data_IF_237837470081
#
_entry.id   IF_237837470081
#
_cell.length_a   1.000
_cell.length_b   1.000
_cell.length_c   1.000
_cell.angle_alpha   90.00
_cell.angle_beta   90.00
_cell.angle_gamma   90.00
#
_symmetry.space_group_name_H-M   'P 1'
#
loop_
_entity.id
_entity.type
_entity.pdbx_description
1 polymer ?
#
# COMPACT_ATOMS: atom_id res chain seq x y z
N UNK A 1 25.77 6.11 -28.56
CA UNK A 1 26.06 7.00 -27.40
C UNK A 1 25.06 6.74 -26.44
N UNK A 2 25.37 6.43 -25.55
CA UNK A 2 24.50 6.57 -24.32
C UNK A 2 23.98 7.97 -23.90
N UNK A 3 23.02 8.21 -24.50
CA UNK A 3 22.19 9.89 -23.73
C UNK A 3 22.13 10.00 -22.57
N UNK A 4 23.15 10.84 -22.03
CA UNK A 4 23.00 11.81 -20.24
C UNK A 4 21.54 11.68 -20.54
N UNK A 5 20.66 10.94 -19.79
CA UNK A 5 19.21 11.05 -19.26
C UNK A 5 19.65 12.57 -18.69
N UNK A 6 18.50 13.75 -19.11
CA UNK A 6 18.77 14.68 -18.69
C UNK A 6 18.35 14.67 -17.47
N UNK A 7 18.47 15.54 -15.92
CA UNK A 7 17.87 15.14 -14.94
C UNK A 7 16.47 16.08 -15.04
N UNK A 8 15.59 15.35 -14.78
CA UNK A 8 14.18 15.94 -15.26
C UNK A 8 14.19 17.31 -13.50
N UNK A 9 13.41 18.04 -14.27
CA UNK A 9 13.49 19.38 -13.33
C UNK A 9 12.52 19.43 -11.94
N UNK A 10 11.51 18.08 -12.11
CA UNK A 10 10.25 17.70 -11.47
C UNK A 10 10.56 16.33 -10.54
N UNK A 11 10.45 16.47 -9.38
CA UNK A 11 10.96 15.74 -7.79
C UNK A 11 9.83 15.51 -6.88
N UNK A 12 9.74 14.81 -5.94
CA UNK A 12 8.83 15.23 -4.93
C UNK A 12 9.36 16.01 -4.06
N UNK A 13 10.36 16.71 -3.97
CA UNK A 13 10.35 18.34 -4.00
C UNK A 13 9.72 19.40 -4.48
N UNK A 14 9.72 19.02 -5.86
CA UNK A 14 9.12 19.69 -6.76
C UNK A 14 8.20 19.20 -7.82
N UNK A 15 6.92 18.36 -7.36
CA UNK A 15 6.24 18.31 -8.39
C UNK A 15 5.94 18.82 -9.69
N UNK A 16 5.45 18.59 -10.69
CA UNK A 16 4.59 19.00 -11.87
C UNK A 16 3.18 19.23 -11.18
N UNK A 17 2.20 20.21 -11.28
CA UNK A 17 0.93 20.53 -11.32
C UNK A 17 0.34 19.62 -12.40
N UNK A 18 -0.68 18.74 -12.36
CA UNK A 18 -1.11 18.32 -13.83
C UNK A 18 -2.68 18.32 -13.05
N UNK A 19 -3.47 17.48 -14.28
CA UNK A 19 -4.46 17.13 -13.90
C UNK A 19 -5.19 15.84 -14.27
N UNK A 20 -5.90 14.97 -13.46
CA UNK A 20 -6.61 13.75 -13.81
C UNK A 20 -7.73 14.13 -15.42
N UNK A 21 -7.31 13.43 -16.54
CA UNK A 21 -8.31 13.77 -17.51
C UNK A 21 -9.04 12.62 -17.67
N UNK A 22 -9.11 11.17 -16.87
CA UNK A 22 -10.15 10.13 -16.96
C UNK A 22 -9.72 9.54 -15.30
N UNK A 23 -11.34 9.18 -15.06
CA UNK A 23 -10.78 8.17 -13.85
C UNK A 23 -12.20 7.25 -13.41
N UNK A 24 -12.27 5.80 -14.20
CA UNK A 24 -13.10 5.32 -13.97
C UNK A 24 -12.86 3.84 -13.38
N UNK A 25 -13.70 3.02 -13.02
CA UNK A 25 -13.72 2.14 -11.94
C UNK A 25 -13.69 0.65 -13.21
N UNK A 26 -12.14 -0.48 -12.90
CA UNK A 26 -12.25 -1.56 -13.44
C UNK A 26 -12.88 -2.29 -13.53
N UNK A 27 -13.38 -3.01 -11.86
CA UNK A 27 -13.92 -3.85 -11.31
C UNK A 27 -15.09 -4.15 -12.18
N UNK A 28 -15.62 -4.86 -12.32
CA UNK A 28 -17.29 -5.48 -12.69
C UNK A 28 -18.01 -4.99 -11.16
N UNK A 29 -19.09 -5.05 -11.16
CA UNK A 29 -20.71 -4.79 -10.56
C UNK A 29 -20.78 -5.54 -9.09
N UNK A 30 -20.28 -6.96 -9.76
CA UNK A 30 -20.23 -8.15 -8.39
C UNK A 30 -19.29 -7.99 -7.49
N UNK A 31 -18.10 -6.83 -7.79
CA UNK A 31 -16.67 -6.81 -7.01
C UNK A 31 -17.10 -6.14 -5.95
N UNK A 32 -16.65 -6.31 -4.91
CA UNK A 32 -16.54 -5.54 -3.57
C UNK A 32 -15.21 -4.56 -3.47
N UNK A 33 -14.35 -4.88 -4.25
CA UNK A 33 -13.53 -4.05 -4.79
C UNK A 33 -13.52 -3.03 -5.19
N UNK A 34 -12.53 -1.77 -5.38
CA UNK A 34 -12.66 -0.81 -6.11
C UNK A 34 -10.99 -0.64 -6.91
N UNK A 35 -11.09 -0.84 -8.46
CA UNK A 35 -9.79 -0.69 -8.70
C UNK A 35 -10.55 0.40 -9.94
N UNK A 36 -9.72 1.21 -10.11
CA UNK A 36 -9.40 2.17 -10.77
C UNK A 36 -8.21 2.52 -12.08
N UNK A 37 -8.98 2.82 -13.62
CA UNK A 37 -7.65 3.58 -14.62
C UNK A 37 -7.83 4.67 -14.16
N UNK A 38 -6.58 5.43 -14.25
CA UNK A 38 -6.23 6.76 -13.88
C UNK A 38 -5.31 7.61 -15.19
N UNK A 39 -5.80 8.62 -15.60
CA UNK A 39 -5.21 9.02 -16.84
C UNK A 39 -4.43 10.54 -16.08
N UNK A 40 -3.55 10.43 -16.53
CA UNK A 40 -2.78 12.34 -16.04
C UNK A 40 -2.86 12.89 -17.12
N UNK A 41 -2.44 13.89 -17.82
CA UNK A 41 -2.27 14.64 -18.81
C UNK A 41 -1.36 15.23 -18.32
N UNK A 42 -0.29 14.75 -18.92
CA UNK A 42 1.57 15.23 -18.87
C UNK A 42 1.54 16.81 -19.33
N UNK A 43 0.87 17.18 -20.64
CA UNK A 43 0.52 18.83 -20.91
C UNK A 43 2.57 18.66 -21.74
N UNK A 44 2.79 20.17 -21.43
CA UNK A 44 4.18 21.04 -21.67
C UNK A 44 5.18 20.49 -20.58
N UNK A 45 4.60 19.40 -19.83
CA UNK A 45 5.36 19.41 -18.76
C UNK A 45 7.10 18.68 -19.17
N UNK A 46 7.38 18.19 -20.26
CA UNK A 46 8.97 18.25 -20.70
C UNK A 46 8.76 16.10 -20.03
N UNK A 47 8.10 16.15 -18.60
CA UNK A 47 7.63 14.45 -18.21
C UNK A 47 8.14 13.19 -19.11
N UNK A 48 9.23 12.54 -19.33
CA UNK A 48 9.30 11.39 -19.89
C UNK A 48 9.20 10.08 -19.27
N UNK A 49 8.65 9.26 -19.67
CA UNK A 49 8.88 7.93 -18.95
C UNK A 49 9.31 7.14 -19.56
N UNK A 50 9.29 5.53 -19.58
CA UNK A 50 8.99 4.26 -20.04
C UNK A 50 8.44 3.40 -19.45
N UNK A 51 7.68 2.17 -20.20
CA UNK A 51 7.35 1.38 -19.69
C UNK A 51 8.16 1.03 -18.27
N UNK A 52 7.46 0.56 -17.23
CA UNK A 52 8.10 -0.35 -16.04
C UNK A 52 8.29 0.84 -14.81
N UNK A 53 8.79 2.21 -15.69
CA UNK A 53 8.85 3.48 -14.34
C UNK A 53 7.29 3.30 -14.10
N UNK A 54 7.56 4.20 -12.10
CA UNK A 54 6.40 4.53 -11.79
C UNK A 54 6.30 6.22 -11.89
N UNK A 55 5.11 6.36 -11.28
CA UNK A 55 4.15 7.96 -11.09
C UNK A 55 4.24 8.31 -9.49
N UNK A 56 5.38 9.03 -9.26
CA UNK A 56 4.91 10.07 -7.62
C UNK A 56 3.59 10.76 -7.70
N UNK A 57 2.93 10.73 -7.12
CA UNK A 57 1.37 11.29 -7.04
C UNK A 57 1.52 11.82 -5.06
N UNK A 58 1.53 13.43 -5.28
CA UNK A 58 1.84 13.90 -4.29
C UNK A 58 0.03 14.25 -3.64
N UNK A 59 -0.16 13.38 -2.32
CA UNK A 59 -1.77 13.23 -2.34
C UNK A 59 -1.75 15.07 -1.10
N UNK A 60 -3.22 15.22 -0.82
CA UNK A 60 -3.57 16.09 -0.19
C UNK A 60 -4.51 15.62 0.97
N UNK A 61 -4.60 15.46 2.01
CA UNK A 61 -5.66 15.61 3.22
C UNK A 61 -6.98 15.63 2.87
N UNK A 62 -7.53 14.99 3.41
CA UNK A 62 -8.84 15.60 3.43
C UNK A 62 -9.36 16.87 4.04
N UNK A 63 -10.31 17.87 3.43
CA UNK A 63 -10.26 18.71 4.39
C UNK A 63 -11.21 18.51 5.39
N UNK A 64 -12.21 17.22 5.73
CA UNK A 64 -13.21 16.99 6.81
C UNK A 64 -12.14 16.48 7.74
N UNK A 65 -11.26 15.90 7.53
CA UNK A 65 -10.41 15.50 8.77
C UNK A 65 -9.55 16.86 8.99
N UNK A 66 -8.42 17.47 8.45
CA UNK A 66 -8.30 18.85 8.96
C UNK A 66 -9.16 19.07 9.41
N UNK A 67 -10.36 19.75 8.85
CA UNK A 67 -11.12 20.91 10.32
C UNK A 67 -11.68 20.14 11.22
N UNK A 68 -11.51 18.38 11.52
CA UNK A 68 -12.40 18.10 12.42
C UNK A 68 -10.71 18.21 13.44
N UNK A 69 -9.45 18.02 13.17
CA UNK A 69 -8.19 17.97 13.65
C UNK A 69 -8.51 19.17 14.45
N UNK A 70 -8.63 20.71 13.89
CA UNK A 70 -8.72 22.29 13.91
C UNK A 70 -9.23 21.78 14.89
N UNK A 71 -10.84 21.53 14.83
CA UNK A 71 -11.92 21.54 15.98
C UNK A 71 -11.48 20.79 17.26
N UNK A 72 -11.28 19.47 16.80
CA UNK A 72 -10.96 19.12 18.54
C UNK A 72 -9.67 19.51 19.12
N UNK A 73 -9.07 20.79 18.96
CA UNK A 73 -7.80 21.45 19.44
C UNK A 73 -8.07 22.68 19.39
N UNK A 74 -9.34 23.71 19.30
CA UNK A 74 -9.95 24.43 19.23
C UNK A 74 -9.18 25.62 18.34
N UNK A 75 -8.13 25.14 17.42
CA UNK A 75 -7.95 25.99 16.40
C UNK A 75 -8.48 26.40 14.98
N UNK A 76 -8.10 27.47 15.17
CA UNK A 76 -8.98 28.72 13.60
C UNK A 76 -8.34 27.69 12.28
N UNK A 77 -7.02 27.46 12.22
CA UNK A 77 -6.55 26.85 11.14
C UNK A 77 -5.70 28.30 10.50
N UNK A 78 -5.77 29.47 11.20
CA UNK A 78 -5.00 30.42 10.44
C UNK A 78 -3.48 30.98 11.47
N UNK A 79 -3.56 30.30 12.24
CA UNK A 79 -2.58 29.94 12.93
C UNK A 79 -0.96 29.77 12.46
N UNK A 80 0.04 30.95 12.21
CA UNK A 80 1.29 30.17 11.81
C UNK A 80 2.07 29.41 12.39
N UNK A 81 2.69 28.69 11.57
CA UNK A 81 3.28 27.55 11.80
C UNK A 81 4.62 26.86 11.49
N UNK A 82 5.71 27.04 11.87
CA UNK A 82 6.83 26.42 10.91
C UNK A 82 7.26 25.25 10.71
N UNK A 83 7.50 25.24 9.08
CA UNK A 83 7.51 24.10 8.27
C UNK A 83 8.74 23.91 7.68
N UNK A 84 9.37 22.87 7.39
CA UNK A 84 10.74 22.47 6.70
C UNK A 84 10.55 23.46 5.17
N UNK A 85 9.28 23.29 4.21
CA UNK A 85 9.15 24.71 3.74
C UNK A 85 8.67 25.93 3.80
N UNK A 86 9.48 26.18 4.94
CA UNK A 86 8.35 28.10 4.97
C UNK A 86 7.35 27.60 6.00
N UNK A 87 6.88 29.07 6.48
CA UNK A 87 5.65 29.50 7.56
C UNK A 87 4.59 29.51 6.71
N UNK A 88 3.83 29.00 7.35
CA UNK A 88 2.29 28.94 6.80
C UNK A 88 1.35 28.48 7.49
N UNK A 89 -0.10 28.85 7.22
CA UNK A 89 -1.60 28.69 8.00
C UNK A 89 -1.52 26.92 8.81
N UNK A 90 -1.38 26.52 9.57
CA UNK A 90 -1.64 25.44 10.34
C UNK A 90 -2.74 24.45 9.26
N UNK A 91 -3.85 24.97 9.31
CA UNK A 91 -4.61 24.36 7.89
C UNK A 91 -4.20 23.85 6.66
N UNK A 92 -3.40 24.70 6.34
CA UNK A 92 -2.19 24.17 4.75
C UNK A 92 -1.28 23.15 5.35
N UNK A 93 -0.55 23.64 6.27
CA UNK A 93 0.17 22.48 6.78
C UNK A 93 -0.42 21.19 6.97
N UNK A 94 -1.74 20.90 7.68
CA UNK A 94 -2.20 19.83 8.28
C UNK A 94 -2.50 19.34 6.16
N UNK A 95 -2.79 20.38 5.64
CA UNK A 95 -3.71 19.53 4.43
C UNK A 95 -2.01 18.84 3.52
N UNK A 96 -1.46 19.95 3.66
CA UNK A 96 -0.38 19.61 2.53
C UNK A 96 1.27 19.01 3.07
N UNK A 97 1.62 19.30 4.02
CA UNK A 97 2.29 19.38 4.45
C UNK A 97 2.57 17.59 5.80
N UNK A 98 1.56 17.04 6.27
CA UNK A 98 2.00 16.21 7.41
C UNK A 98 0.64 15.18 7.06
N UNK A 99 1.17 13.99 7.34
CA UNK A 99 0.69 12.91 7.29
C UNK A 99 -0.47 12.96 8.51
N UNK A 100 -2.03 12.79 8.09
CA UNK A 100 -2.92 12.56 9.41
C UNK A 100 -3.38 11.55 9.32
N UNK A 101 -3.19 10.23 8.51
CA UNK A 101 -4.15 8.90 8.59
C UNK A 101 -3.13 8.05 9.26
N UNK A 102 -1.90 8.45 9.88
CA UNK A 102 -0.88 7.74 10.70
C UNK A 102 0.09 8.58 11.78
N UNK A 103 -0.16 7.54 12.74
CA UNK A 103 -0.39 8.45 14.36
C UNK A 103 1.11 7.82 14.12
N UNK A 104 2.52 8.93 14.39
CA UNK A 104 3.82 8.29 14.62
C UNK A 104 4.02 8.31 16.48
N UNK A 105 4.65 7.41 16.33
CA UNK A 105 5.34 6.79 18.15
C UNK A 105 6.05 8.00 18.58
N UNK A 106 6.63 9.03 17.55
CA UNK A 106 7.46 10.31 18.26
C UNK A 106 6.51 11.14 18.59
N UNK A 107 5.26 11.32 17.94
CA UNK A 107 3.95 12.42 18.14
C UNK A 107 4.09 11.80 19.87
N UNK A 108 3.51 10.88 20.21
CA UNK A 108 2.97 10.23 21.11
C UNK A 108 3.69 9.93 22.59
N UNK A 109 5.12 10.09 22.14
CA UNK A 109 6.71 10.01 23.12
C UNK A 109 6.54 11.32 23.88
N UNK A 110 6.46 12.62 22.55
CA UNK A 110 6.38 13.76 22.69
C UNK A 110 5.33 14.35 23.54
N UNK A 111 4.17 13.60 23.34
CA UNK A 111 3.13 14.19 24.61
C UNK A 111 3.64 13.60 25.83
N UNK A 112 4.51 12.63 26.14
CA UNK A 112 4.74 11.92 27.21
C UNK A 112 5.86 12.92 28.08
N UNK A 113 6.97 13.37 27.01
CA UNK A 113 7.72 14.75 27.59
C UNK A 113 7.34 15.58 27.94
N UNK A 114 5.98 16.40 27.42
CA UNK A 114 5.36 17.62 27.77
C UNK A 114 4.50 17.49 28.97
N UNK A 115 4.05 16.39 29.44
CA UNK A 115 3.55 16.21 30.23
C UNK A 115 4.25 15.99 31.44
N UNK A 116 5.74 16.03 31.40
CA UNK A 116 6.52 16.52 32.47
C UNK A 116 6.80 14.80 32.92
N UNK A 117 6.72 13.75 32.67
CA UNK A 117 6.55 12.77 32.75
C UNK A 117 6.06 11.80 34.18
N UNK A 118 5.15 13.32 35.25
CA UNK A 118 4.68 13.24 35.70
C UNK A 118 2.90 12.43 35.60
N UNK A 119 2.80 10.95 35.24
CA UNK A 119 1.61 10.96 35.44
C UNK A 119 1.10 11.62 36.75
N UNK A 120 -0.41 11.61 36.70
CA UNK A 120 -0.87 12.77 38.00
C UNK A 120 -0.41 11.64 38.49
N UNK A 121 0.03 12.00 39.94
CA UNK A 121 0.31 10.93 40.85
C UNK A 121 -1.42 11.11 41.64
N UNK A 122 -1.98 10.17 41.09
CA UNK A 122 -2.70 9.47 41.91
C UNK A 122 -2.18 7.75 41.33
N UNK A 123 -2.22 7.63 42.72
CA UNK A 123 -1.18 6.55 43.18
C UNK A 123 -1.85 4.90 42.42
N UNK A 124 -1.25 5.15 41.13
CA UNK A 124 -2.21 4.18 40.36
C UNK A 124 -1.30 2.48 40.45
N UNK A 125 -2.08 1.91 41.73
CA UNK A 125 -1.25 0.72 41.54
C UNK A 125 -1.63 -0.30 40.58
N UNK A 126 -0.85 -1.01 39.63
CA UNK A 126 -1.01 -1.73 38.25
C UNK A 126 -0.72 -3.15 39.04
N UNK A 127 -2.17 -3.35 39.01
CA UNK A 127 -2.05 -5.04 39.24
C UNK A 127 -2.49 -5.37 38.14
N UNK A 128 -1.23 -6.76 37.68
CA UNK A 128 -1.02 -7.43 36.36
C UNK A 128 -2.09 -7.80 35.91
N UNK A 129 -3.00 -7.87 34.69
CA UNK A 129 -4.42 -8.69 34.01
C UNK A 129 -3.56 -10.12 34.21
N UNK A 130 -4.34 -10.89 34.75
CA UNK A 130 -4.81 -12.10 34.01
C UNK A 130 -6.27 -12.00 32.41
N UNK A 131 -5.60 -12.64 31.23
CA UNK A 131 -5.98 -12.45 30.74
C UNK A 131 -7.85 -13.45 31.05
N UNK A 132 -8.84 -13.16 30.61
CA UNK A 132 -9.89 -13.56 31.23
C UNK A 132 -10.71 -13.97 29.39
N UNK A 133 -11.32 -14.61 29.04
CA UNK A 133 -12.00 -14.71 27.79
C UNK A 133 -13.62 -13.84 27.41
N UNK A 134 -13.70 -13.16 27.00
CA UNK A 134 -15.29 -12.42 26.16
C UNK A 134 -15.47 -13.27 25.70
N UNK A 135 -16.91 -13.32 26.09
CA UNK A 135 -18.32 -13.72 24.85
C UNK A 135 -18.78 -12.52 24.64
N UNK A 136 -18.74 -12.23 23.38
CA UNK A 136 -19.36 -10.94 22.38
C UNK A 136 -18.90 -9.74 22.79
N UNK A 137 -17.53 -9.71 22.94
CA UNK A 137 -16.67 -8.44 23.07
C UNK A 137 -16.73 -7.78 24.02
N UNK A 138 -18.16 -7.55 24.96
CA UNK A 138 -18.16 -6.50 26.05
C UNK A 138 -17.56 -6.96 27.82
N UNK A 139 -16.50 -6.00 28.58
CA UNK A 139 -16.03 -6.62 29.59
C UNK A 139 -17.40 -6.25 30.70
N UNK A 140 -17.74 -7.65 31.03
CA UNK A 140 -18.72 -7.46 32.36
C UNK A 140 -17.63 -7.69 33.80
N UNK A 141 -17.55 -6.33 34.33
CA UNK A 141 -16.95 -6.31 35.72
C UNK A 141 -18.54 -6.66 36.16
N UNK A 142 -18.57 -7.65 37.39
CA UNK A 142 -20.10 -7.77 37.96
C UNK A 142 -19.06 -7.32 39.54
N UNK A 143 -19.43 -6.18 40.13
CA UNK A 143 -19.24 -6.32 41.56
C UNK A 143 -19.95 -6.30 42.73
N UNK A 144 -20.48 -7.39 43.21
CA UNK A 144 -20.84 -7.78 44.37
C UNK A 144 -20.48 -7.28 45.51
N UNK A 145 -20.85 -6.20 46.46
CA UNK A 145 -19.94 -5.18 47.28
C UNK A 145 -20.00 -6.39 48.76
N UNK A 146 -18.76 -6.68 49.14
CA UNK A 146 -19.00 -7.48 50.48
C UNK A 146 -17.21 -6.46 51.07
N UNK A 147 -17.94 -5.73 52.42
CA UNK A 147 -16.70 -5.51 52.85
C UNK A 147 -15.50 -5.20 52.84
N UNK A 148 -14.96 -4.17 53.94
CA UNK A 148 -13.44 -3.73 54.56
C UNK A 148 -12.99 -5.11 54.74
N UNK A 149 -12.22 -5.30 53.58
CA UNK A 149 -10.90 -6.42 53.56
C UNK A 149 -10.11 -6.09 52.08
N UNK A 150 -8.75 -6.31 52.58
CA UNK A 150 -7.35 -6.06 51.57
C UNK A 150 -7.82 -6.68 50.35
N UNK A 151 -7.32 -5.61 49.24
CA UNK A 151 -7.79 -6.08 47.93
C UNK A 151 -7.06 -7.26 47.07
N UNK A 152 -7.64 -8.29 46.76
CA UNK A 152 -6.46 -9.35 46.48
C UNK A 152 -5.82 -8.89 45.31
N UNK A 153 -4.76 -9.53 45.21
CA UNK A 153 -3.55 -9.66 43.68
C UNK A 153 -4.53 -9.34 42.69
N UNK A 154 -4.96 -8.38 41.73
CA UNK A 154 -5.14 -8.06 40.62
C UNK A 154 -6.51 -7.17 40.43
N UNK A 155 -6.72 -6.43 41.36
CA UNK A 155 -7.34 -5.56 41.64
C UNK A 155 -7.66 -3.95 41.42
N UNK A 156 -7.98 -3.17 40.66
CA UNK A 156 -7.86 -1.94 40.73
C UNK A 156 -8.71 -1.01 41.85
N UNK A 157 -8.72 -0.15 42.17
CA UNK A 157 -8.95 0.47 43.31
C UNK A 157 -9.52 1.55 42.51
N UNK A 158 -10.89 1.76 41.92
CA UNK A 158 -11.44 2.66 40.89
C UNK A 158 -11.74 4.40 42.09
N UNK A 159 -9.87 5.01 42.60
CA UNK A 159 -10.46 6.29 43.04
C UNK A 159 -11.34 7.15 41.70
N UNK A 160 -11.51 8.11 41.85
CA UNK A 160 -12.03 9.52 41.12
C UNK A 160 -11.23 9.32 39.54
N UNK A 161 -11.95 8.75 38.49
CA UNK A 161 -11.44 8.84 37.15
C UNK A 161 -11.14 9.94 36.89
N UNK A 162 -9.84 9.80 37.11
CA UNK A 162 -7.99 10.58 36.67
C UNK A 162 -8.58 10.24 35.19
N UNK A 163 -8.16 11.15 34.45
CA UNK A 163 -7.85 11.96 32.94
C UNK A 163 -7.30 10.02 32.79
N UNK A 164 -8.47 9.64 31.80
CA UNK A 164 -8.39 8.22 30.43
C UNK A 164 -7.00 8.42 29.87
N UNK A 165 -6.48 9.78 29.85
CA UNK A 165 -5.38 9.56 28.68
C UNK A 165 -4.21 10.40 29.32
N UNK A 166 -4.15 9.83 30.61
CA UNK A 166 -2.51 9.84 31.52
C UNK A 166 -2.66 8.45 31.35
N UNK A 167 -3.78 7.70 31.93
CA UNK A 167 -3.32 6.13 32.35
C UNK A 167 -3.29 5.88 30.38
N UNK A 168 -3.71 6.03 29.16
CA UNK A 168 -3.69 5.16 27.90
C UNK A 168 -1.74 5.72 27.34
N UNK A 169 -1.67 7.09 27.77
CA UNK A 169 0.00 7.25 27.24
C UNK A 169 1.13 6.68 28.38
N UNK A 170 0.70 6.27 29.19
CA UNK A 170 1.50 5.58 30.17
C UNK A 170 1.58 4.43 29.77
N UNK A 171 0.13 3.73 29.52
CA UNK A 171 0.49 1.79 29.11
C UNK A 171 1.26 2.20 27.54
N UNK A 172 1.05 3.12 26.55
CA UNK A 172 1.60 3.16 25.81
C UNK A 172 3.05 3.14 25.78
N UNK A 173 3.68 4.32 26.42
CA UNK A 173 4.87 4.30 26.47
C UNK A 173 5.71 3.22 27.16
N UNK A 174 4.99 2.11 28.34
CA UNK A 174 5.31 1.69 28.51
C UNK A 174 5.82 0.26 27.52
N UNK A 175 4.76 -0.20 27.00
CA UNK A 175 4.34 -1.17 26.05
C UNK A 175 4.59 -1.08 24.75
N UNK A 176 5.84 -1.75 24.02
CA UNK A 176 5.82 -1.60 22.91
C UNK A 176 4.53 -2.13 21.62
N UNK A 177 4.54 -3.36 22.41
CA UNK A 177 3.32 -4.10 21.50
C UNK A 177 1.65 -3.13 21.66
N UNK A 178 1.30 -2.66 22.69
CA UNK A 178 0.32 -1.88 22.84
C UNK A 178 0.85 -0.40 21.95
N UNK A 179 1.67 -0.26 21.78
CA UNK A 179 2.30 1.30 21.12
C UNK A 179 1.86 0.81 19.60
N UNK A 180 2.30 -0.15 18.78
CA UNK A 180 2.32 -0.75 17.87
C UNK A 180 0.77 -0.85 17.46
N UNK A 181 0.06 -1.59 17.97
CA UNK A 181 -1.43 -1.62 18.06
C UNK A 181 -2.26 -0.53 17.98
N UNK A 182 -1.98 0.48 19.26
CA UNK A 182 -2.40 1.76 19.10
C UNK A 182 -2.21 2.36 17.72
N UNK A 183 -0.90 2.75 17.16
CA UNK A 183 -0.63 3.55 15.76
C UNK A 183 -1.18 2.53 14.54
N UNK A 184 -1.82 1.56 14.80
CA UNK A 184 -2.05 0.87 13.73
C UNK A 184 -3.44 1.24 13.20
N UNK A 185 -4.24 0.90 14.28
CA UNK A 185 -5.64 1.14 14.62
C UNK A 185 -5.91 2.43 14.23
N UNK A 186 -5.33 3.75 14.71
CA UNK A 186 -5.63 4.98 14.71
C UNK A 186 -5.08 5.95 13.78
N UNK A 187 -5.85 7.27 13.68
CA UNK A 187 -5.35 8.43 12.92
C UNK A 187 -5.16 9.14 13.36
N UNK A 188 -4.79 10.68 13.22
CA UNK A 188 -4.74 11.96 14.00
C UNK A 188 -5.82 12.19 15.09
N UNK A 189 -7.26 12.13 14.13
CA UNK A 189 -8.40 12.85 14.57
C UNK A 189 -8.84 11.82 15.72
N UNK A 190 -8.82 10.24 15.90
CA UNK A 190 -8.67 9.28 17.01
C UNK A 190 -7.82 9.83 18.18
N UNK A 191 -6.35 10.11 17.76
CA UNK A 191 -5.59 10.29 18.70
C UNK A 191 -5.73 11.47 19.62
N UNK A 192 -5.89 12.14 18.98
CA UNK A 192 -6.42 13.68 19.66
C UNK A 192 -8.01 13.71 20.17
N UNK A 193 -9.01 13.26 19.64
CA UNK A 193 -10.08 12.91 20.89
C UNK A 193 -9.67 12.14 22.44
N UNK A 194 -8.32 10.89 21.97
CA UNK A 194 -7.93 10.09 23.10
C UNK A 194 -6.90 11.06 23.82
N UNK A 195 -6.56 12.28 23.29
CA UNK A 195 -5.31 12.56 24.26
C UNK A 195 -5.94 14.61 24.11
N UNK A 196 -7.20 15.06 23.68
CA UNK A 196 -7.60 15.99 24.09
C UNK A 196 -7.03 17.16 25.71
N UNK A 197 -7.03 16.25 26.37
CA UNK A 197 -6.82 16.62 27.82
C UNK A 197 -5.73 17.42 28.17
N UNK A 198 -4.75 17.26 26.94
CA UNK A 198 -3.17 17.58 27.17
C UNK A 198 -3.03 18.62 26.70
N UNK A 199 -3.90 19.46 25.90
CA UNK A 199 -4.04 20.75 24.99
C UNK A 199 -2.38 20.51 24.34
N UNK A 200 -2.65 21.55 23.04
CA UNK A 200 -1.62 21.58 22.29
C UNK A 200 -1.74 23.27 21.78
N UNK A 201 -0.39 23.78 21.67
CA UNK A 201 -0.17 24.85 20.54
C UNK A 201 -0.40 24.36 19.28
N UNK A 202 -0.32 25.36 18.06
CA UNK A 202 -0.41 24.74 16.67
C UNK A 202 0.76 24.74 16.94
N UNK A 203 2.00 24.61 16.79
CA UNK A 203 3.31 24.49 16.87
C UNK A 203 3.39 22.85 17.17
N UNK A 204 3.00 22.76 18.43
CA UNK A 204 3.44 21.83 19.33
C UNK A 204 2.17 20.66 18.65
N UNK A 205 1.60 20.80 17.83
CA UNK A 205 0.77 19.74 17.83
C UNK A 205 1.25 19.42 16.17
N UNK A 206 2.32 19.74 15.78
CA UNK A 206 2.97 19.63 14.77
C UNK A 206 4.08 18.32 14.91
N UNK A 207 4.61 18.98 16.25
CA UNK A 207 6.23 18.21 16.49
C UNK A 207 5.38 16.89 16.57
N UNK A 208 6.81 16.08 16.29
CA UNK A 208 6.66 14.53 15.63
C UNK A 208 5.68 13.50 14.92
N UNK A 209 4.72 14.49 14.25
CA UNK A 209 3.92 14.02 13.26
C UNK A 209 4.90 13.94 11.93
N UNK A 210 5.24 13.13 11.13
CA UNK A 210 5.55 12.27 9.84
C UNK A 210 5.19 13.75 8.82
N UNK A 211 5.90 13.61 8.15
CA UNK A 211 5.98 14.51 6.76
C UNK A 211 5.05 14.24 5.93
N UNK A 212 4.10 14.25 5.30
CA UNK A 212 3.25 13.50 3.87
C UNK A 212 4.20 13.44 2.57
N UNK A 213 3.77 12.28 2.45
CA UNK A 213 5.03 11.52 1.22
C UNK A 213 4.02 11.25 0.15
N UNK A 214 4.40 11.30 -0.98
CA UNK A 214 3.95 10.82 -2.43
C UNK A 214 3.99 9.54 -1.77
N UNK A 215 3.10 9.15 -2.95
CA UNK A 215 2.89 7.53 -3.35
C UNK A 215 3.53 7.12 -4.63
N UNK A 216 4.01 6.11 -5.09
CA UNK A 216 4.59 5.59 -6.25
C UNK A 216 3.37 4.34 -6.90
N UNK A 217 3.12 4.41 -7.94
CA UNK A 217 2.30 3.61 -8.78
C UNK A 217 3.18 3.21 -10.03
N UNK A 218 3.03 2.22 -9.97
CA UNK A 218 3.74 1.44 -11.63
C UNK A 218 3.11 1.80 -12.63
N UNK A 219 3.20 2.69 -13.40
CA UNK A 219 2.70 3.13 -14.81
C UNK A 219 2.74 2.04 -15.33
N UNK A 220 1.29 2.06 -15.98
CA UNK A 220 -0.29 1.36 -16.79
C UNK A 220 -0.12 1.62 -17.96
N UNK A 221 0.63 2.44 -18.86
CA UNK A 221 0.91 2.73 -20.32
C UNK A 221 2.27 3.16 -20.40
N UNK A 222 2.72 2.75 -22.19
CA UNK A 222 3.52 2.90 -23.04
C UNK A 222 3.34 4.28 -23.21
N UNK A 223 4.43 5.17 -23.31
CA UNK A 223 4.28 6.90 -23.50
C UNK A 223 4.18 6.57 -25.34
N UNK A 224 4.77 5.76 -26.17
CA UNK A 224 4.83 5.38 -27.63
C UNK A 224 3.53 5.36 -27.62
N UNK A 225 2.79 4.29 -26.75
CA UNK A 225 1.31 4.30 -27.39
C UNK A 225 0.21 4.98 -26.60
N UNK A 226 0.08 5.71 -25.75
CA UNK A 226 -0.49 6.76 -25.38
C UNK A 226 0.52 8.06 -25.21
N UNK A 227 0.33 8.88 -26.13
CA UNK A 227 1.33 10.11 -26.25
C UNK A 227 0.68 11.18 -25.17
N UNK A 228 1.54 12.08 -24.78
CA UNK A 228 0.86 13.56 -24.00
C UNK A 228 0.29 12.81 -22.25
N UNK A 229 0.17 11.33 -22.62
CA UNK A 229 -0.50 10.99 -20.85
C UNK A 229 -0.11 9.78 -20.01
N UNK A 230 -0.22 9.97 -18.51
CA UNK A 230 0.06 8.45 -18.01
C UNK A 230 -0.49 7.75 -17.29
N UNK A 231 -0.94 7.12 -17.40
CA UNK A 231 -2.20 5.42 -16.99
C UNK A 231 -1.72 5.15 -15.69
N UNK A 232 -2.25 5.13 -14.50
CA UNK A 232 -2.12 4.19 -13.97
C UNK A 232 -3.51 3.17 -13.27
N UNK A 233 -3.20 1.99 -12.38
CA UNK A 233 -3.80 1.02 -12.20
C UNK A 233 -3.72 0.73 -10.76
N UNK A 234 -5.42 1.76 -10.22
CA UNK A 234 -5.01 2.15 -8.85
C UNK A 234 -6.33 1.20 -8.08
N UNK A 235 -6.26 0.15 -7.42
CA UNK A 235 -6.50 -0.01 -5.83
C UNK A 235 -6.72 0.95 -4.83
N UNK A 236 -8.68 1.09 -4.73
CA UNK A 236 -9.01 2.32 -3.82
C UNK A 236 -8.63 1.69 -2.51
N UNK A 237 -8.24 2.19 -1.65
CA UNK A 237 -8.32 1.64 -0.22
C UNK A 237 -9.65 2.24 0.69
N UNK A 238 -10.48 0.91 0.52
CA UNK A 238 -11.84 1.87 2.02
C UNK A 238 -11.54 0.81 2.51
N UNK A 239 -12.38 1.07 4.04
CA UNK A 239 -12.12 0.54 5.29
C UNK A 239 -13.19 1.07 6.25
N UNK A 240 -13.48 0.35 7.53
CA UNK A 240 -14.28 1.05 8.43
C UNK A 240 -13.83 0.88 9.60
N UNK A 241 -13.03 1.81 10.62
CA UNK A 241 -12.56 1.43 12.04
C UNK A 241 -13.12 2.61 12.70
N UNK A 242 -13.13 2.00 14.16
CA UNK A 242 -13.53 3.29 15.53
C UNK A 242 -14.96 3.70 14.62
N UNK A 243 -15.78 2.95 14.08
CA UNK A 243 -17.00 3.56 13.51
C UNK A 243 -16.85 4.68 12.39
N UNK A 244 -15.92 4.75 12.12
CA UNK A 244 -15.67 5.94 10.94
C UNK A 244 -15.27 4.84 10.08
N UNK A 245 -16.25 5.61 8.85
CA UNK A 245 -15.82 5.10 7.76
C UNK A 245 -14.45 5.94 6.80
N UNK A 246 -13.62 5.39 5.99
CA UNK A 246 -11.68 5.51 6.13
C UNK A 246 -11.37 5.24 4.60
N UNK A 247 -10.84 6.26 4.29
CA UNK A 247 -9.80 6.27 2.52
C UNK A 247 -8.70 5.97 2.87
N UNK A 248 -7.70 5.61 1.53
CA UNK A 248 -6.13 5.70 1.97
C UNK A 248 -5.65 6.86 1.39
N UNK A 249 -4.91 7.79 2.36
CA UNK A 249 -4.76 8.97 1.64
C UNK A 249 -4.95 9.27 0.34
N UNK A 250 -3.61 8.94 -0.57
CA UNK A 250 -3.35 9.33 -1.72
C UNK A 250 -4.53 8.74 -2.56
N UNK A 251 -4.70 7.23 -2.26
CA UNK A 251 -6.51 6.48 -3.32
C UNK A 251 -7.25 7.54 -2.90
N UNK A 252 -8.24 7.79 -2.38
CA UNK A 252 -9.19 8.41 -2.15
C UNK A 252 -9.00 9.91 -2.32
N UNK A 253 -7.70 10.43 -2.18
CA UNK A 253 -7.33 12.08 -2.81
C UNK A 253 -7.99 11.50 -4.32
N UNK A 254 -7.23 10.85 -4.92
CA UNK A 254 -7.36 10.76 -6.71
C UNK A 254 -8.98 9.85 -7.07
N UNK A 255 -9.43 9.37 -6.30
CA UNK A 255 -10.76 8.48 -6.53
C UNK A 255 -11.85 9.40 -6.27
N UNK A 256 -11.92 10.41 -4.97
CA UNK A 256 -12.96 11.24 -4.84
C UNK A 256 -12.96 12.71 -5.15
N UNK A 257 -11.51 13.13 -4.26
CA UNK A 257 -11.49 14.51 -3.89
C UNK A 257 -10.75 15.48 -5.21
N UNK A 258 -10.32 14.61 -6.49
CA UNK A 258 -9.62 15.23 -7.84
C UNK A 258 -10.96 15.01 -9.10
N UNK A 259 -11.40 17.02 -8.90
CA UNK A 259 -12.63 16.45 -9.91
C UNK A 259 -11.51 16.69 -11.27
N UNK A 260 -12.40 15.69 -12.54
CA UNK A 260 -11.67 15.48 -13.74
C UNK A 260 -11.49 16.37 -14.17
N UNK A 261 -10.44 17.14 -14.86
CA UNK A 261 -9.98 18.64 -15.76
C UNK A 261 -9.82 19.51 -14.91
N UNK A 262 -10.18 19.48 -13.77
CA UNK A 262 -10.15 20.62 -12.53
C UNK A 262 -9.26 20.82 -11.58
N UNK A 263 -8.90 19.35 -10.69
CA UNK A 263 -8.20 19.52 -9.53
C UNK A 263 -6.65 19.41 -10.12
N UNK A 264 -5.88 20.02 -9.63
CA UNK A 264 -4.36 19.72 -10.02
C UNK A 264 -3.66 19.18 -9.26
N UNK A 265 -2.97 17.94 -9.26
CA UNK A 265 -2.26 16.98 -8.41
C UNK A 265 -0.70 17.24 -8.81
N UNK A 266 0.07 17.26 -7.97
CA UNK A 266 1.15 17.18 -8.12
C UNK A 266 2.03 15.74 -8.39
N UNK A 267 2.50 15.67 -9.50
CA UNK A 267 3.24 14.12 -10.09
C UNK A 267 4.73 14.61 -10.65
N UNK A 268 5.63 13.27 -10.21
CA UNK A 268 6.89 13.47 -10.70
C UNK A 268 7.54 11.72 -10.99
N UNK A 269 8.19 11.89 -12.20
CA UNK A 269 8.64 10.30 -12.79
C UNK A 269 9.25 9.49 -11.45
N UNK A 270 9.00 8.76 -11.16
CA UNK A 270 10.23 7.86 -10.19
C UNK A 270 11.08 6.54 -11.58
N UNK A 271 11.64 7.16 -11.92
CA UNK A 271 12.66 6.19 -13.17
C UNK A 271 12.83 4.66 -12.21
N UNK A 272 12.59 3.69 -13.09
CA UNK A 272 13.19 2.11 -12.23
C UNK A 272 14.71 2.13 -12.74
N UNK A 273 15.03 1.55 -12.25
CA UNK A 273 16.66 0.86 -12.48
C UNK A 273 17.07 -0.46 -13.03
N UNK A 274 15.72 -1.05 -12.99
CA UNK A 274 16.23 -2.62 -13.69
C UNK A 274 14.71 -3.28 -14.12
N UNK A 275 13.55 -2.49 -13.56
CA UNK A 275 12.55 -3.02 -14.34
C UNK A 275 11.71 -2.71 -15.51
N UNK A 276 12.82 -3.17 -16.39
CA UNK A 276 12.63 -2.66 -18.24
C UNK A 276 12.65 -3.80 -19.05
N UNK A 277 11.90 -3.99 -20.13
CA UNK A 277 11.60 -4.70 -21.31
C UNK A 277 13.29 -5.17 -21.80
N UNK A 278 13.28 -6.28 -22.19
CA UNK A 278 14.53 -6.96 -22.96
C UNK A 278 14.74 -5.61 -23.98
N UNK A 279 16.17 -4.96 -24.15
CA UNK A 279 16.93 -4.27 -25.78
C UNK A 279 16.21 -5.38 -26.47
N UNK A 280 16.22 -6.41 -26.73
CA UNK A 280 16.43 -7.33 -27.95
C UNK A 280 14.24 -7.74 -27.99
N UNK A 281 13.96 -7.19 -29.08
CA UNK A 281 12.51 -7.26 -29.22
C UNK A 281 12.10 -8.77 -29.37
N UNK A 282 13.23 -9.68 -29.54
CA UNK A 282 13.21 -10.90 -30.42
C UNK A 282 12.73 -12.08 -29.01
N UNK A 283 12.96 -11.58 -27.78
CA UNK A 283 13.28 -11.99 -26.41
C UNK A 283 12.08 -12.29 -26.18
N UNK A 284 11.40 -13.80 -25.73
CA UNK A 284 10.17 -13.84 -24.78
C UNK A 284 10.22 -13.60 -23.62
N UNK A 285 9.23 -12.84 -22.56
CA UNK A 285 8.96 -12.71 -21.39
C UNK A 285 7.85 -13.07 -20.77
N UNK A 286 8.03 -13.65 -19.46
CA UNK A 286 7.11 -14.10 -18.50
C UNK A 286 6.65 -12.86 -17.85
N UNK A 287 4.97 -12.75 -17.65
CA UNK A 287 4.87 -11.98 -16.54
C UNK A 287 3.91 -12.27 -15.43
N UNK A 288 4.35 -12.11 -14.25
CA UNK A 288 2.97 -12.74 -13.54
C UNK A 288 2.78 -11.11 -12.53
N UNK A 289 1.10 -10.62 -12.88
CA UNK A 289 0.65 -9.59 -11.79
C UNK A 289 -0.38 -10.04 -11.46
N UNK A 290 -0.86 -10.72 -10.76
CA UNK A 290 -2.14 -10.57 -10.04
C UNK A 290 -2.42 -8.96 -8.93
N UNK A 291 -3.62 -9.28 -9.20
CA UNK A 291 -4.69 -7.34 -9.05
C UNK A 291 -4.22 -6.22 -9.92
N UNK A 292 -3.55 -5.27 -9.20
CA UNK A 292 -2.96 -3.97 -9.51
C UNK A 292 -1.56 -4.92 -10.06
N UNK A 293 -1.11 -5.50 -10.12
CA UNK A 293 0.34 -6.07 -10.66
C UNK A 293 0.31 -6.20 -12.14
N UNK A 294 -1.03 -6.32 -12.79
CA UNK A 294 -1.18 -5.98 -14.26
C UNK A 294 -0.74 -4.68 -14.86
N UNK A 295 -0.51 -3.66 -14.10
CA UNK A 295 -0.18 -2.50 -14.16
C UNK A 295 0.86 -2.21 -15.29
N UNK A 296 2.24 -2.64 -14.77
CA UNK A 296 3.40 -2.51 -15.48
C UNK A 296 3.12 -3.05 -17.13
N UNK A 297 2.78 -4.79 -16.95
CA UNK A 297 2.24 -5.61 -18.26
C UNK A 297 1.60 -5.15 -19.13
N UNK A 298 0.70 -4.12 -18.58
CA UNK A 298 0.21 -3.59 -20.06
C UNK A 298 1.13 -2.64 -20.56
N UNK A 299 1.53 -1.97 -19.81
CA UNK A 299 2.70 -0.96 -20.37
C UNK A 299 3.70 -1.86 -21.24
N UNK A 300 3.95 -3.31 -21.04
CA UNK A 300 4.97 -3.71 -21.93
C UNK A 300 4.44 -4.21 -22.79
N UNK A 301 2.94 -4.59 -22.90
CA UNK A 301 2.23 -5.14 -24.17
C UNK A 301 2.18 -4.32 -24.82
N UNK A 302 1.69 -2.91 -24.33
CA UNK A 302 1.93 -1.82 -25.77
C UNK A 302 3.07 -1.26 -26.30
N UNK A 303 3.71 -1.44 -25.47
CA UNK A 303 5.31 -1.40 -25.83
C UNK A 303 6.13 -1.93 -26.60
N UNK A 304 6.00 -3.17 -26.44
CA UNK A 304 6.08 -4.38 -27.62
C UNK A 304 5.26 -4.57 -28.57
N UNK A 305 4.03 -3.79 -28.71
CA UNK A 305 3.29 -4.05 -29.64
C UNK A 305 3.46 -3.36 -30.97
N UNK A 306 3.85 -1.90 -30.09
CA UNK A 306 4.24 -0.86 -31.15
C UNK A 306 5.80 -1.07 -31.24
N UNK A 307 6.32 -1.32 -30.77
CA UNK A 307 7.76 -1.69 -31.42
C UNK A 307 7.89 -2.89 -32.35
N UNK A 308 7.24 -3.59 -32.50
CA UNK A 308 6.48 -5.03 -33.59
C UNK A 308 7.62 -5.86 -32.70
N UNK A 309 7.54 -5.83 -31.52
CA UNK A 309 8.89 -7.70 -31.49
C UNK A 309 8.10 -8.24 -31.07
N UNK A 310 9.03 -9.52 -31.71
CA UNK A 310 8.32 -10.92 -32.20
C UNK A 310 8.66 -11.89 -31.10
N UNK A 311 9.44 -11.57 -30.05
CA UNK A 311 9.59 -12.26 -28.64
C UNK A 311 7.63 -12.54 -27.81
N UNK A 312 7.88 -14.06 -27.88
CA UNK A 312 6.15 -14.30 -26.83
C UNK A 312 6.26 -13.65 -25.63
N UNK A 313 5.10 -13.42 -25.55
CA UNK A 313 4.41 -12.58 -24.34
C UNK A 313 3.33 -13.88 -23.59
N UNK A 314 4.08 -14.12 -22.26
CA UNK A 314 3.18 -14.84 -21.43
C UNK A 314 2.99 -14.44 -19.92
N UNK A 315 1.44 -14.15 -19.96
CA UNK A 315 0.52 -13.36 -18.86
C UNK A 315 0.07 -14.50 -17.85
N UNK A 316 0.82 -14.36 -16.58
CA UNK A 316 -0.16 -14.79 -15.56
C UNK A 316 -1.12 -13.88 -14.79
N UNK A 317 -2.22 -13.53 -14.78
CA UNK A 317 -3.25 -12.84 -13.74
C UNK A 317 -4.07 -13.33 -13.24
N UNK A 318 -4.27 -12.97 -12.11
CA UNK A 318 -5.22 -13.51 -10.84
C UNK A 318 -6.14 -12.67 -9.88
N UNK A 319 -7.15 -12.69 -9.02
CA UNK A 319 -7.64 -11.85 -8.35
C UNK A 319 -8.93 -12.76 -8.16
N UNK A 320 -9.83 -12.72 -6.95
CA UNK A 320 -10.99 -13.39 -6.64
C UNK A 320 -11.78 -13.79 -7.76
N UNK A 321 -12.36 -13.16 -8.66
CA UNK A 321 -13.46 -13.93 -9.44
C UNK A 321 -13.17 -13.45 -10.89
N UNK A 322 -13.65 -14.03 -11.72
CA UNK A 322 -13.19 -13.36 -12.96
C UNK A 322 -14.09 -12.37 -13.51
N UNK A 323 -15.42 -12.87 -12.97
CA UNK A 323 -16.70 -11.51 -13.27
C UNK A 323 -16.70 -10.20 -12.39
N UNK A 324 -15.69 -10.24 -11.53
CA UNK A 324 -15.46 -8.55 -10.85
C UNK A 324 -14.44 -8.32 -10.89
N UNK A 325 -13.45 -9.02 -10.81
CA UNK A 325 -11.82 -8.48 -10.59
C UNK A 325 -11.06 -9.09 -12.45
N UNK A 326 -11.46 -9.02 -13.17
CA UNK A 326 -10.82 -9.38 -14.41
C UNK A 326 -10.45 -7.59 -15.23
N UNK A 327 -9.02 -7.46 -14.70
CA UNK A 327 -8.89 -6.16 -14.66
C UNK A 327 -8.76 -5.83 -16.19
N UNK A 328 -8.65 -4.99 -16.78
CA UNK A 328 -8.72 -4.73 -18.68
C UNK A 328 -9.18 -5.74 -19.79
N UNK A 329 -10.49 -6.71 -18.95
CA UNK A 329 -10.80 -8.22 -19.77
C UNK A 329 -10.68 -7.76 -21.03
N UNK A 330 -11.42 -7.02 -21.93
CA UNK A 330 -11.41 -6.70 -23.33
C UNK A 330 -10.06 -6.29 -23.94
N UNK A 331 -9.09 -5.64 -23.50
CA UNK A 331 -8.01 -5.24 -23.99
C UNK A 331 -6.80 -6.45 -24.17
N UNK A 332 -6.93 -7.38 -22.63
CA UNK A 332 -6.39 -8.62 -22.99
C UNK A 332 -6.92 -9.51 -23.64
N UNK A 333 -8.62 -9.72 -24.75
CA UNK A 333 -8.82 -10.45 -24.74
C UNK A 333 -8.67 -9.81 -26.57
N UNK A 334 -8.42 -8.83 -26.48
CA UNK A 334 -7.65 -8.36 -27.99
C UNK A 334 -6.75 -8.66 -28.45
N UNK A 335 -5.68 -8.53 -27.31
CA UNK A 335 -4.41 -8.27 -27.78
C UNK A 335 -4.07 -10.54 -27.59
N UNK A 336 -5.30 -11.17 -27.06
CA UNK A 336 -4.58 -12.49 -26.99
C UNK A 336 -5.67 -13.10 -28.60
N UNK A 337 -6.38 -12.62 -29.29
CA UNK A 337 -6.91 -12.73 -30.82
C UNK A 337 -6.22 -12.29 -31.69
N UNK A 338 -4.79 -11.12 -31.15
CA UNK A 338 -4.21 -10.62 -32.16
C UNK A 338 -2.47 -11.57 -31.93
N UNK A 339 -2.57 -12.43 -31.24
CA UNK A 339 -1.50 -12.86 -30.90
C UNK A 339 -0.20 -12.00 -29.95
N UNK A 340 -0.64 -10.88 -29.71
CA UNK A 340 0.22 -10.28 -29.11
C UNK A 340 0.58 -10.93 -27.34
N UNK A 341 -0.43 -11.47 -26.81
CA UNK A 341 -0.64 -12.31 -25.78
C UNK A 341 -0.67 -13.73 -26.21
N UNK A 342 0.73 -14.34 -26.13
CA UNK A 342 0.96 -15.48 -26.70
C UNK A 342 0.57 -16.66 -25.98
N UNK A 343 0.18 -16.45 -24.56
CA UNK A 343 -0.06 -17.82 -23.43
C UNK A 343 -0.81 -16.69 -22.16
N UNK A 344 -1.83 -16.96 -21.75
CA UNK A 344 -2.09 -16.28 -20.31
C UNK A 344 -2.86 -17.36 -19.62
N UNK A 345 -2.61 -17.40 -18.53
CA UNK A 345 -3.24 -17.90 -17.69
C UNK A 345 -3.86 -17.01 -16.75
N UNK A 346 -5.49 -17.58 -16.26
CA UNK A 346 -5.96 -16.63 -15.16
C UNK A 346 -6.08 -17.61 -13.73
N UNK A 347 -5.62 -17.12 -12.72
CA UNK A 347 -6.17 -17.58 -11.27
C UNK A 347 -7.12 -16.63 -10.73
N UNK A 348 -8.02 -17.50 -10.38
CA UNK A 348 -9.15 -17.34 -9.49
C UNK A 348 -9.24 -17.84 -8.13
N UNK A 349 -8.87 -16.90 -6.98
CA UNK A 349 -8.90 -17.35 -5.50
C UNK A 349 -10.43 -17.88 -4.95
N UNK A 350 -11.57 -17.02 -5.63
CA UNK A 350 -12.83 -17.36 -4.47
C UNK A 350 -13.81 -17.56 -6.48
N UNK A 351 -13.62 -18.17 -7.21
CA UNK A 351 -14.59 -18.52 -8.12
C UNK A 351 -14.92 -19.72 -7.93
N UNK A 352 -13.99 -20.94 -7.68
CA UNK A 352 -14.15 -22.11 -7.02
C UNK A 352 -14.30 -23.04 -5.72
N UNK A 353 -14.59 -24.20 -5.82
CA UNK A 353 -14.19 -24.70 -4.31
C UNK A 353 -12.90 -24.67 -3.55
N UNK A 354 -12.17 -24.54 -4.81
CA UNK A 354 -10.67 -24.25 -4.20
C UNK A 354 -10.07 -23.15 -4.76
N UNK A 355 -8.92 -23.03 -3.56
CA UNK A 355 -8.33 -21.02 -4.26
C UNK A 355 -7.39 -21.67 -5.20
N UNK A 356 -7.38 -20.74 -6.45
CA UNK A 356 -6.45 -20.96 -7.46
C UNK A 356 -5.62 -19.87 -7.76
N UNK A 357 -4.06 -19.76 -7.42
CA UNK A 357 -3.33 -18.13 -7.34
C UNK A 357 -2.29 -19.06 -8.73
N UNK A 358 -1.88 -17.97 -9.12
CA UNK A 358 -0.70 -17.86 -10.15
C UNK A 358 0.25 -18.82 -9.92
N UNK A 359 0.32 -19.12 -8.78
CA UNK A 359 2.08 -19.63 -8.50
C UNK A 359 1.30 -21.50 -8.67
N UNK A 360 0.25 -21.54 -8.60
CA UNK A 360 -0.36 -23.08 -8.71
C UNK A 360 -0.62 -23.33 -10.35
N UNK A 361 -1.03 -22.26 -11.29
CA UNK A 361 -0.71 -22.44 -12.71
C UNK A 361 1.03 -22.24 -13.14
N UNK A 362 1.36 -21.92 -12.59
CA UNK A 362 3.11 -22.07 -12.69
C UNK A 362 3.37 -22.83 -12.16
N UNK A 363 3.04 -23.86 -11.45
CA UNK A 363 3.40 -25.33 -10.96
C UNK A 363 3.05 -26.00 -12.49
N UNK A 364 1.82 -25.96 -12.50
CA UNK A 364 0.83 -26.70 -13.59
C UNK A 364 1.53 -26.58 -15.13
N UNK A 365 2.35 -25.50 -15.20
CA UNK A 365 3.29 -25.44 -16.59
C UNK A 365 4.70 -25.08 -16.30
N UNK A 366 4.79 -25.82 -15.35
CA UNK A 366 6.55 -25.79 -14.59
C UNK A 366 7.28 -26.29 -16.36
N UNK A 367 6.70 -27.32 -16.87
CA UNK A 367 7.90 -28.29 -17.82
C UNK A 367 8.63 -26.75 -19.43
N UNK A 368 6.64 -26.30 -19.57
CA UNK A 368 6.94 -25.25 -20.58
C UNK A 368 7.57 -23.54 -19.92
N UNK A 369 7.65 -23.65 -18.53
CA UNK A 369 8.50 -22.02 -18.01
C UNK A 369 10.26 -22.23 -18.21
N UNK A 370 9.94 -23.58 -17.62
CA UNK A 370 11.45 -23.62 -17.71
C UNK A 370 12.07 -24.05 -19.09
N UNK A 371 11.44 -24.42 -19.62
CA UNK A 371 11.61 -24.15 -21.44
C UNK A 371 11.94 -22.77 -22.10
N UNK A 372 11.10 -22.15 -21.27
CA UNK A 372 11.08 -20.83 -21.60
C UNK A 372 12.54 -20.03 -21.09
N UNK A 373 12.50 -20.13 -20.15
CA UNK A 373 13.55 -20.09 -19.34
C UNK A 373 14.99 -20.25 -19.70
N UNK A 374 15.32 -21.63 -19.65
CA UNK A 374 16.39 -22.11 -20.45
C UNK A 374 16.65 -21.50 -21.54
N UNK A 375 15.42 -21.19 -22.64
CA UNK A 375 16.02 -20.76 -23.82
C UNK A 375 16.31 -19.18 -24.05
N UNK A 376 16.17 -18.38 -22.62
CA UNK A 376 16.47 -17.03 -22.16
C UNK A 376 15.55 -16.01 -22.33
N UNK A 377 14.49 -16.30 -21.87
CA UNK A 377 13.33 -15.82 -21.77
C UNK A 377 13.72 -15.08 -20.44
N UNK A 378 12.90 -13.87 -20.17
CA UNK A 378 12.99 -12.88 -18.74
C UNK A 378 11.55 -13.28 -18.22
N UNK A 379 11.92 -13.49 -17.16
CA UNK A 379 10.36 -12.92 -15.69
C UNK A 379 10.51 -12.10 -15.08
N UNK A 380 8.99 -11.97 -15.40
CA UNK A 380 8.66 -10.27 -14.27
C UNK A 380 8.21 -10.75 -13.39
N UNK A 381 7.61 -10.48 -12.02
CA UNK A 381 6.64 -10.31 -11.28
C UNK A 381 6.61 -8.80 -10.74
N UNK A 382 5.59 -8.94 -10.47
CA UNK A 382 4.44 -7.35 -10.26
C UNK A 382 3.50 -7.35 -9.14
N UNK A 383 3.97 -6.76 -7.89
CA UNK A 383 2.73 -7.10 -6.86
C UNK A 383 2.92 -7.06 -5.75
N UNK A 384 2.89 -7.72 -4.66
CA UNK A 384 2.51 -7.40 -3.08
C UNK A 384 4.09 -8.28 -3.20
N UNK A 385 4.96 -8.09 -2.12
CA UNK A 385 5.91 -8.35 -1.59
C UNK A 385 5.83 -9.42 -0.68
N UNK A 386 4.49 -9.01 0.63
CA UNK A 386 4.55 -10.26 1.45
C UNK A 386 4.41 -11.35 1.65
N UNK A 387 3.81 -11.94 0.41
CA UNK A 387 3.05 -13.21 0.22
C UNK A 387 3.28 -13.83 -1.38
N UNK A 388 2.45 -12.95 -2.20
CA UNK A 388 2.69 -13.20 -3.57
C UNK A 388 3.69 -13.22 -4.02
N UNK A 389 4.69 -12.73 -3.94
CA UNK A 389 6.25 -12.61 -4.75
C UNK A 389 6.89 -13.91 -4.00
N UNK A 390 6.84 -14.17 -2.78
CA UNK A 390 7.78 -15.50 -2.40
C UNK A 390 7.12 -16.40 -2.94
N UNK A 391 6.01 -16.48 -2.63
CA UNK A 391 5.45 -17.99 -3.06
C UNK A 391 5.48 -18.22 -4.82
N UNK A 392 5.87 -17.05 -5.62
CA UNK A 392 5.91 -16.97 -6.92
C UNK A 392 7.64 -17.17 -7.17
N UNK A 393 8.48 -16.84 -5.85
CA UNK A 393 9.93 -16.72 -6.28
C UNK A 393 10.30 -18.58 -5.83
N UNK A 394 9.49 -19.04 -4.45
CA UNK A 394 9.62 -20.36 -4.62
C UNK A 394 9.13 -21.33 -5.11
N UNK A 395 8.04 -21.18 -6.08
CA UNK A 395 7.68 -21.61 -7.01
C UNK A 395 8.65 -22.32 -8.36
N UNK A 396 9.61 -20.82 -8.48
CA UNK A 396 9.98 -20.85 -9.94
C UNK A 396 11.57 -21.20 -9.54
N UNK A 397 11.99 -21.53 -8.59
CA UNK A 397 13.09 -21.93 -7.69
C UNK A 397 12.35 -23.80 -7.63
N UNK A 398 11.43 -23.88 -7.96
CA UNK A 398 11.06 -25.35 -7.73
C UNK A 398 10.87 -26.41 -8.75
N UNK A 399 10.67 -24.99 -9.88
CA UNK A 399 10.00 -25.69 -11.38
C UNK A 399 11.44 -25.69 -11.86
N UNK A 400 12.99 -24.80 -11.63
CA UNK A 400 13.94 -24.88 -11.97
C UNK A 400 14.88 -26.37 -11.27
N UNK A 401 14.05 -26.82 -10.23
CA UNK A 401 14.87 -27.71 -9.73
C UNK A 401 14.55 -28.98 -10.40
N UNK A 402 13.28 -29.28 -10.37
CA UNK A 402 12.71 -30.31 -11.36
C UNK A 402 12.44 -30.73 -12.60
N UNK A 403 12.39 -29.64 -13.57
CA UNK A 403 12.14 -29.62 -14.77
C UNK A 403 13.72 -28.90 -15.40
N UNK A 404 14.50 -28.81 -14.79
CA UNK A 404 15.96 -28.74 -15.29
C UNK A 404 16.93 -28.75 -14.64
N UNK A 405 16.42 -29.90 -13.43
CA UNK A 405 17.36 -31.34 -13.05
C UNK A 405 18.07 -30.71 -12.02
N UNK A 406 18.64 -29.32 -11.51
CA UNK A 406 18.89 -28.85 -10.18
C UNK A 406 18.96 -29.64 -9.36
N UNK A 407 19.86 -29.48 -8.31
CA UNK A 407 19.63 -29.80 -6.21
C UNK A 407 18.85 -28.41 -6.56
N UNK A 408 17.97 -28.51 -5.19
CA UNK A 408 16.98 -27.37 -4.58
C UNK A 408 18.25 -26.39 -4.29
N UNK A 409 19.46 -26.51 -3.97
CA UNK A 409 20.15 -25.68 -3.54
C UNK A 409 21.24 -24.96 -4.65
N UNK A 410 21.18 -25.83 -6.12
CA UNK A 410 21.98 -25.44 -7.47
C UNK A 410 20.55 -24.46 -8.01
N UNK A 411 19.58 -25.03 -7.85
CA UNK A 411 18.42 -24.25 -8.33
C UNK A 411 17.95 -22.93 -8.20
N UNK A 412 18.28 -23.12 -6.53
CA UNK A 412 18.24 -21.38 -5.92
C UNK A 412 19.46 -20.49 -5.98
N UNK A 413 20.60 -21.11 -6.14
CA UNK A 413 21.59 -20.04 -6.68
C UNK A 413 21.45 -19.80 -8.21
N UNK A 414 20.69 -20.56 -8.98
CA UNK A 414 20.84 -20.49 -10.62
C UNK A 414 19.68 -19.31 -11.05
N UNK A 415 18.44 -19.13 -9.44
CA UNK A 415 17.65 -18.09 -9.49
C UNK A 415 17.97 -16.67 -9.00
N UNK A 416 18.87 -17.03 -7.71
CA UNK A 416 19.06 -15.75 -7.17
C UNK A 416 20.08 -15.10 -7.80
N UNK A 417 21.36 -16.00 -7.72
CA UNK A 417 22.43 -15.44 -8.28
C UNK A 417 22.47 -15.63 -10.02
N UNK A 418 22.19 -16.43 -10.37
CA UNK A 418 22.04 -16.38 -12.08
C UNK A 418 21.07 -15.52 -12.68
N UNK A 419 19.89 -16.08 -12.84
CA UNK A 419 18.97 -15.27 -13.27
C UNK A 419 18.90 -13.37 -12.66
N UNK A 420 19.06 -13.49 -11.16
CA UNK A 420 18.26 -12.14 -10.54
C UNK A 420 19.63 -11.31 -10.90
N UNK A 421 20.67 -11.92 -10.63
CA UNK A 421 22.07 -10.29 -10.23
C UNK A 421 22.95 -10.85 -11.55
N UNK A 422 23.35 -11.77 -12.11
CA UNK A 422 24.05 -11.90 -13.12
C UNK A 422 23.45 -12.09 -14.37
N UNK A 423 22.60 -12.23 -15.16
CA UNK A 423 21.90 -12.34 -16.26
C UNK A 423 20.64 -11.10 -16.46
N UNK A 424 20.23 -10.70 -15.17
CA UNK A 424 19.15 -9.54 -14.94
C UNK A 424 17.83 -10.16 -15.80
N UNK A 425 17.62 -11.58 -15.93
CA UNK A 425 16.30 -11.92 -16.38
C UNK A 425 15.24 -12.13 -15.30
N UNK A 426 15.21 -12.11 -14.10
CA UNK A 426 14.15 -12.29 -13.32
C UNK A 426 14.35 -10.97 -12.37
N UNK A 427 13.00 -10.18 -12.70
CA UNK A 427 13.08 -8.63 -12.70
C UNK A 427 11.51 -8.74 -11.30
N UNK A 428 11.89 -7.70 -10.55
CA UNK A 428 10.61 -7.91 -9.96
C UNK A 428 10.33 -5.96 -9.37
N UNK A 429 9.15 -5.78 -9.42
CA UNK A 429 8.51 -4.64 -8.93
C UNK A 429 7.60 -5.03 -8.09
N UNK A 430 8.06 -4.87 -6.82
CA UNK A 430 7.29 -5.41 -5.50
C UNK A 430 7.24 -4.33 -4.20
N UNK A 431 5.85 -4.11 -4.40
CA UNK A 431 5.88 -3.21 -3.54
C UNK A 431 5.43 -3.63 -1.95
N UNK A 432 5.46 -3.51 -0.78
CA UNK A 432 4.52 -3.81 0.69
C UNK A 432 3.76 -2.75 0.56
N UNK A 433 2.32 -3.42 -0.21
CA UNK A 433 0.65 -2.98 -0.14
C UNK A 433 0.93 -2.59 1.07
N UNK A 434 1.05 -1.71 1.65
CA UNK A 434 0.10 -1.09 2.81
C UNK A 434 -1.12 -0.80 2.67
N UNK A 435 -1.89 -1.35 2.19
CA UNK A 435 -3.42 -2.09 2.60
C UNK A 435 -3.12 -2.07 4.25
N UNK A 436 -3.76 -1.31 5.01
CA UNK A 436 -4.13 -1.81 6.40
C UNK A 436 -4.86 -3.04 5.88
N UNK A 437 -4.63 -4.03 6.47
CA UNK A 437 -5.62 -4.95 6.54
C UNK A 437 -6.38 -4.48 7.50
N UNK A 438 -8.03 -4.36 7.12
CA UNK A 438 -9.02 -4.36 7.87
C UNK A 438 -8.87 -5.78 9.11
N UNK A 439 -8.81 -5.39 10.18
CA UNK A 439 -9.05 -6.46 11.44
C UNK A 439 -10.11 -7.50 11.13
N UNK A 440 -10.87 -7.41 10.45
CA UNK A 440 -11.05 -8.49 9.35
C UNK A 440 -10.57 -9.72 8.54
N UNK A 441 -9.32 -9.28 7.99
CA UNK A 441 -8.64 -9.71 6.89
C UNK A 441 -7.15 -10.66 7.73
N UNK A 442 -7.40 -9.87 8.96
CA UNK A 442 -6.08 -10.65 9.79
C UNK A 442 -7.13 -12.02 10.39
N UNK A 443 -8.32 -12.22 10.68
CA UNK A 443 -9.63 -12.83 11.43
C UNK A 443 -9.66 -14.36 10.12
N UNK A 444 -9.47 -14.08 9.37
CA UNK A 444 -9.26 -15.30 8.19
C UNK A 444 -8.12 -16.00 7.87
N UNK A 445 -7.07 -15.16 7.94
CA UNK A 445 -5.96 -15.92 8.23
C UNK A 445 -5.09 -16.69 9.12
N UNK A 446 -6.34 -16.76 10.49
CA UNK A 446 -6.16 -17.43 11.27
C UNK A 446 -6.77 -18.83 11.58
N UNK A 447 -6.58 -19.29 10.26
CA UNK A 447 -7.52 -21.04 10.94
C UNK A 447 -5.92 -22.11 11.14
N UNK A 448 -6.01 -22.18 12.63
CA UNK A 448 -5.27 -23.54 12.85
C UNK A 448 -5.34 -24.93 11.71
N UNK A 449 -3.71 -25.16 11.24
CA UNK A 449 -3.67 -26.21 10.66
C UNK A 449 -3.73 -27.25 11.83
N UNK A 450 -4.96 -28.01 11.60
CA UNK A 450 -5.10 -28.97 12.79
C UNK A 450 -5.36 -30.54 11.82
N UNK A 451 -4.95 -31.48 11.37
CA UNK A 451 -4.73 -33.02 11.51
C UNK A 451 -5.32 -33.17 9.85
#
# INVERSE_FOLDING_TARGET
MAGKSSKSEWSAKKPYFTKITDNFVLNGESSRKETRHIVFDLGDSGLEYKAGDALGVVPRCPPEEVEEILRICGFSGEEIVETNLGDCPLRDALTDRYEIHRVSKKWIKGLAERSGGDAPKSEIRIVSRKRSSTVDGSLIVDWSSSGEGDVPEGYVEMGEIGDNSAILLHELISDNDAMEDYIWSRDYVDALGDFASFGFTPQQLLEGMDRLKPRLYSIASSPDFEEGTVHLTVAIVRYSHHERDRTGLCTGFMADRCETNTTEVGVYMSPTRSFVLPEDGTKDIIMVGPGTGIAPFRAFLQQREINGDSGRNWLFFGDWTEEGEYLYRDEMGDWKDRGIISKHDLAWSRQGSEKVYVQHLMEKNGEEIWNWIDGGAYFYVCGDKQYMAKDVHSTLIGICSEFGGMSPEDAKDFVETGLMKTEKRYLRDVCLLYTSPSPRDLSTSRMPSSA
#
